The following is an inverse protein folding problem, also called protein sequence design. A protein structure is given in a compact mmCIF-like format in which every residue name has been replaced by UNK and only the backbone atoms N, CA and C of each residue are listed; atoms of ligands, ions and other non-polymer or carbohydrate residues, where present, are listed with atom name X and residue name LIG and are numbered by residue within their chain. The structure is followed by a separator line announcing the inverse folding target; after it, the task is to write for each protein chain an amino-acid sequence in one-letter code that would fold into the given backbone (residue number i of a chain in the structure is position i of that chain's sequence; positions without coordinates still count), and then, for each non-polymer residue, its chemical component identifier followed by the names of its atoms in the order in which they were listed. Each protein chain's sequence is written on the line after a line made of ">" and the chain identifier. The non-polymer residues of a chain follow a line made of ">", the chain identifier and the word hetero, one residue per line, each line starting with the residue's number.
data_IF_507102645463
#
_entry.id   IF_507102645463
#
_cell.length_a   1.000
_cell.length_b   1.000
_cell.length_c   1.000
_cell.angle_alpha   90.00
_cell.angle_beta   90.00
_cell.angle_gamma   90.00
#
_symmetry.space_group_name_H-M   'P 1'
#
loop_
_entity.id
_entity.type
_entity.pdbx_description
1 polymer ?
#
# COMPACT_ATOMS: atom_id res chain seq x y z
N UNK A 1 2.20 -3.64 -44.96
CA UNK A 1 2.21 -4.03 -44.07
C UNK A 1 3.49 -3.82 -43.14
N UNK A 2 3.05 -3.25 -42.67
CA UNK A 2 3.72 -2.64 -40.66
C UNK A 2 3.09 -2.74 -39.97
N UNK A 3 2.70 -3.24 -38.88
CA UNK A 3 1.22 -2.89 -38.09
C UNK A 3 0.32 -4.28 -37.00
N UNK A 4 1.45 -4.89 -36.50
CA UNK A 4 0.95 -5.58 -36.12
C UNK A 4 2.21 -6.39 -34.72
N UNK A 5 2.95 -5.75 -34.49
CA UNK A 5 4.01 -5.69 -33.14
C UNK A 5 3.76 -5.09 -31.86
N UNK A 6 2.91 -4.30 -32.05
CA UNK A 6 2.09 -3.34 -30.88
C UNK A 6 1.52 -3.73 -29.59
N UNK A 7 0.90 -5.05 -29.97
CA UNK A 7 -0.20 -5.92 -28.74
C UNK A 7 0.23 -6.14 -27.67
N UNK A 8 1.50 -6.64 -27.65
CA UNK A 8 1.89 -7.60 -26.38
C UNK A 8 2.80 -6.83 -24.98
N UNK A 9 2.85 -5.05 -25.32
CA UNK A 9 3.03 -4.19 -24.37
C UNK A 9 2.60 -3.65 -23.09
N UNK A 10 0.87 -3.68 -23.88
CA UNK A 10 -0.12 -2.53 -22.94
C UNK A 10 -0.50 -3.54 -21.55
N UNK A 11 -0.52 -4.48 -21.62
CA UNK A 11 -1.39 -5.55 -20.75
C UNK A 11 -0.58 -5.89 -19.74
N UNK A 12 0.89 -6.10 -19.92
CA UNK A 12 1.47 -6.36 -18.67
C UNK A 12 1.94 -4.79 -17.83
N UNK A 13 1.20 -3.61 -18.86
CA UNK A 13 1.01 -2.23 -17.83
C UNK A 13 -0.17 -1.89 -16.63
N UNK A 14 -1.46 -3.58 -16.38
CA UNK A 14 -1.94 -3.40 -15.65
C UNK A 14 -1.21 -4.53 -14.11
N UNK A 15 -0.59 -5.63 -14.26
CA UNK A 15 -0.05 -6.46 -13.65
C UNK A 15 1.31 -5.70 -13.39
N UNK A 16 1.85 -4.26 -13.99
CA UNK A 16 2.83 -4.38 -13.75
C UNK A 16 3.03 -3.05 -14.04
N UNK A 17 1.93 -2.03 -13.55
CA UNK A 17 1.72 -0.63 -13.10
C UNK A 17 1.80 -0.99 -11.49
N UNK A 18 1.30 -2.59 -11.24
CA UNK A 18 1.55 -3.02 -9.86
C UNK A 18 2.85 -3.86 -9.66
N UNK A 19 3.69 -3.95 -10.65
CA UNK A 19 4.98 -4.69 -10.75
C UNK A 19 5.88 -4.25 -12.00
N UNK A 20 6.13 -3.22 -12.16
CA UNK A 20 6.86 -2.33 -12.94
C UNK A 20 7.34 -2.51 -14.32
N UNK A 21 7.33 -2.21 -15.87
CA UNK A 21 8.18 -1.91 -16.70
C UNK A 21 7.74 -1.26 -17.86
N UNK A 22 8.27 -0.33 -18.46
CA UNK A 22 8.24 -0.56 -19.93
C UNK A 22 9.60 -0.02 -20.45
N UNK A 23 10.11 -0.20 -22.03
CA UNK A 23 11.49 -0.02 -21.92
C UNK A 23 12.22 1.19 -22.66
N UNK A 24 13.37 1.10 -22.32
CA UNK A 24 14.45 1.93 -23.49
C UNK A 24 15.27 1.38 -23.79
N UNK A 25 16.29 1.84 -25.22
CA UNK A 25 17.43 0.45 -25.50
C UNK A 25 18.54 1.32 -25.25
N UNK A 26 19.80 0.26 -25.32
CA UNK A 26 20.98 0.61 -25.28
C UNK A 26 21.94 2.07 -25.58
N UNK A 27 22.88 2.66 -24.80
CA UNK A 27 23.98 3.39 -24.87
C UNK A 27 24.32 3.61 -24.07
N UNK A 28 25.61 3.30 -22.74
CA UNK A 28 27.18 3.07 -23.62
C UNK A 28 28.60 3.54 -22.98
N UNK A 29 29.71 2.89 -22.54
CA UNK A 29 30.85 3.04 -21.72
C UNK A 29 31.28 4.16 -21.05
N UNK A 30 31.21 4.59 -20.48
CA UNK A 30 32.89 5.03 -19.88
C UNK A 30 33.32 5.42 -18.33
N UNK A 31 34.59 4.92 -17.56
CA UNK A 31 34.94 4.58 -16.33
C UNK A 31 35.36 6.55 -15.83
N UNK A 32 35.51 6.02 -14.48
CA UNK A 32 36.54 6.79 -14.02
C UNK A 32 36.02 8.08 -13.23
N UNK A 33 36.00 7.93 -11.47
CA UNK A 33 37.45 7.23 -10.61
C UNK A 33 38.05 8.12 -9.46
N UNK A 34 37.84 8.66 -8.82
CA UNK A 34 38.92 8.22 -7.42
C UNK A 34 38.35 9.10 -6.33
N UNK A 35 39.02 8.71 -5.35
CA UNK A 35 38.52 8.56 -3.76
C UNK A 35 39.18 10.01 -3.28
N UNK A 36 39.18 10.60 -2.19
CA UNK A 36 39.85 10.76 -0.99
C UNK A 36 39.81 12.04 0.44
N UNK A 37 40.05 11.36 1.50
CA UNK A 37 39.34 11.35 2.91
C UNK A 37 39.68 12.94 3.73
N UNK A 38 38.91 13.36 4.77
CA UNK A 38 39.52 14.17 5.69
C UNK A 38 39.22 13.32 6.69
N UNK A 39 40.13 14.19 7.49
CA UNK A 39 40.55 13.34 9.03
C UNK A 39 40.02 14.47 10.22
N UNK A 40 39.76 14.00 11.57
CA UNK A 40 39.64 14.45 12.72
C UNK A 40 39.10 15.26 13.51
N UNK A 41 39.07 15.44 14.49
CA UNK A 41 38.87 16.04 16.34
C UNK A 41 37.57 16.77 16.08
N UNK A 42 37.26 16.65 17.42
CA UNK A 42 37.56 16.74 18.82
C UNK A 42 36.80 17.41 19.76
N UNK A 43 36.69 17.19 21.17
CA UNK A 43 36.63 17.52 22.36
C UNK A 43 34.64 17.39 22.66
N UNK A 44 34.44 17.50 23.86
CA UNK A 44 34.56 17.03 25.02
C UNK A 44 34.10 18.65 25.85
N UNK A 45 33.11 18.66 26.57
CA UNK A 45 32.58 19.16 27.76
C UNK A 45 31.19 19.35 28.24
N UNK A 46 30.90 18.32 29.11
CA UNK A 46 31.42 18.36 30.61
C UNK A 46 30.15 19.57 31.37
N UNK A 47 29.63 18.83 32.32
CA UNK A 47 29.34 19.44 33.52
C UNK A 47 27.45 19.89 33.78
N UNK A 48 26.68 18.97 34.28
CA UNK A 48 25.71 19.24 35.77
C UNK A 48 26.09 20.73 36.47
N UNK A 49 24.50 20.80 36.74
CA UNK A 49 24.36 21.07 38.21
C UNK A 49 23.10 21.39 38.08
N UNK A 50 22.29 20.27 38.99
CA UNK A 50 21.05 20.52 40.23
C UNK A 50 20.21 21.52 40.26
N UNK A 51 18.65 20.97 40.66
CA UNK A 51 18.14 20.68 41.55
C UNK A 51 17.26 22.23 42.63
N UNK A 52 15.90 22.38 42.02
CA UNK A 52 15.59 22.51 43.27
C UNK A 52 14.13 22.18 43.62
N UNK A 53 13.53 21.96 44.27
CA UNK A 53 12.42 21.17 45.11
C UNK A 53 11.10 22.06 45.67
N UNK A 54 9.95 22.34 45.36
CA UNK A 54 8.83 23.34 45.88
C UNK A 54 7.53 22.16 46.34
N UNK A 55 7.29 21.72 46.96
CA UNK A 55 5.96 20.99 48.11
C UNK A 55 5.41 22.01 48.72
N UNK A 56 4.04 22.07 48.42
CA UNK A 56 3.21 21.99 49.81
C UNK A 56 1.12 21.99 49.31
N UNK A 57 0.58 21.01 49.04
CA UNK A 57 -0.64 21.00 50.65
C UNK A 57 -1.77 21.90 50.20
N UNK A 58 -2.51 21.86 50.32
CA UNK A 58 -3.90 20.19 50.84
C UNK A 58 -5.48 21.07 51.10
N UNK A 59 -6.03 20.63 51.24
CA UNK A 59 -7.56 21.51 51.25
C UNK A 59 -8.47 20.52 50.42
N UNK A 60 -9.44 20.12 51.64
CA UNK A 60 -10.76 18.75 51.67
C UNK A 60 -12.10 19.82 51.91
N UNK A 61 -13.04 19.95 51.55
CA UNK A 61 -14.47 20.19 51.91
C UNK A 61 -15.40 19.87 50.58
N UNK A 62 -16.39 19.50 51.42
CA UNK A 62 -17.98 18.06 51.42
C UNK A 62 -19.02 18.64 51.00
N UNK A 63 -19.64 18.29 50.53
CA UNK A 63 -21.52 18.19 50.54
C UNK A 63 -22.29 18.33 49.26
N UNK A 64 -23.03 17.82 48.55
CA UNK A 64 -24.12 17.64 47.86
C UNK A 64 -25.47 18.13 48.15
N UNK A 65 -26.48 18.21 47.56
CA UNK A 65 -26.71 17.82 45.89
C UNK A 65 -27.60 18.54 45.09
N UNK A 66 -28.27 18.15 44.12
CA UNK A 66 -29.01 18.81 43.37
C UNK A 66 -28.72 19.48 42.44
N UNK A 67 -28.64 19.11 41.06
CA UNK A 67 -29.41 20.14 39.68
C UNK A 67 -29.22 18.54 38.32
N UNK A 68 -30.38 18.69 37.20
CA UNK A 68 -30.76 18.29 36.32
C UNK A 68 -29.82 17.68 35.23
N UNK A 69 -30.69 16.29 35.28
CA UNK A 69 -29.25 15.63 34.02
C UNK A 69 -29.66 16.22 32.64
N UNK A 70 -28.64 17.09 32.31
CA UNK A 70 -28.79 17.68 30.97
C UNK A 70 -28.02 16.70 30.47
N UNK A 71 -28.38 16.09 28.87
CA UNK A 71 -27.21 15.05 27.94
C UNK A 71 -26.11 15.71 28.32
N UNK A 72 -25.09 14.82 28.02
CA UNK A 72 -23.50 15.21 28.02
C UNK A 72 -22.91 15.75 26.99
N UNK A 73 -22.20 16.88 27.04
CA UNK A 73 -21.76 17.88 26.28
C UNK A 73 -20.75 16.73 25.63
N UNK A 74 -20.60 17.32 24.34
CA UNK A 74 -20.32 16.74 23.04
C UNK A 74 -18.69 15.90 23.20
N UNK A 75 -18.14 16.69 24.26
CA UNK A 75 -16.53 16.91 24.71
C UNK A 75 -16.28 15.25 25.74
N UNK A 76 -17.56 14.59 26.05
CA UNK A 76 -17.22 13.23 27.19
C UNK A 76 -16.40 12.20 26.00
N UNK A 77 -16.53 12.15 24.55
CA UNK A 77 -16.47 11.29 23.56
C UNK A 77 -14.86 11.75 23.16
N UNK A 78 -14.61 12.77 22.97
CA UNK A 78 -13.53 13.23 22.96
C UNK A 78 -11.92 12.19 23.77
N UNK A 79 -12.41 12.52 25.13
CA UNK A 79 -11.55 11.63 26.19
C UNK A 79 -11.30 10.27 26.55
N UNK A 80 -12.41 9.76 25.19
CA UNK A 80 -12.21 8.05 25.23
C UNK A 80 -11.50 7.93 24.18
N UNK A 81 -11.89 8.86 23.08
CA UNK A 81 -10.59 8.75 21.74
C UNK A 81 -9.30 8.75 21.96
N UNK A 82 -8.81 8.91 23.31
CA UNK A 82 -7.12 9.31 23.30
C UNK A 82 -6.22 7.83 23.52
N UNK A 83 -7.02 6.42 23.59
CA UNK A 83 -6.87 5.43 23.75
C UNK A 83 -7.13 4.33 23.03
N UNK A 84 -7.75 4.62 21.75
CA UNK A 84 -7.96 3.43 20.60
C UNK A 84 -7.12 3.97 19.60
N UNK A 85 -6.01 2.66 19.47
CA UNK A 85 -5.18 2.41 18.39
C UNK A 85 -6.03 2.94 16.97
N UNK A 86 -5.49 3.87 16.04
CA UNK A 86 -6.14 4.07 14.75
C UNK A 86 -6.36 5.78 14.84
N UNK A 87 -6.72 6.56 16.19
CA UNK A 87 -7.07 7.92 15.93
C UNK A 87 -5.97 8.60 15.43
N UNK A 88 -5.91 9.53 14.67
CA UNK A 88 -5.14 10.17 14.54
C UNK A 88 -4.48 11.83 15.27
N UNK A 89 -3.32 11.88 15.47
CA UNK A 89 -3.72 12.87 16.27
C UNK A 89 -3.55 14.31 15.39
N UNK A 90 -3.63 15.37 15.22
CA UNK A 90 -3.17 16.84 14.58
C UNK A 90 -2.19 16.88 13.67
N UNK A 91 -0.73 16.46 14.36
CA UNK A 91 0.20 16.34 14.26
C UNK A 91 0.84 15.36 12.73
N UNK A 92 0.11 14.07 12.84
CA UNK A 92 0.12 13.31 12.13
C UNK A 92 -0.95 13.48 10.71
N UNK A 93 -2.28 14.41 11.35
CA UNK A 93 -2.80 14.64 10.02
C UNK A 93 -2.49 15.77 8.73
N UNK A 94 -1.72 16.96 9.76
CA UNK A 94 -1.01 17.62 9.48
C UNK A 94 0.55 16.96 8.10
N UNK A 95 1.09 16.43 8.74
CA UNK A 95 1.99 15.37 8.01
C UNK A 95 1.47 14.96 6.77
N UNK A 96 -0.05 14.35 7.06
CA UNK A 96 -0.10 13.47 5.70
C UNK A 96 -0.92 14.55 5.03
N UNK A 97 -1.61 15.61 5.52
CA UNK A 97 -1.78 16.87 4.62
C UNK A 97 -0.61 17.24 3.93
N UNK A 98 0.59 17.62 4.59
CA UNK A 98 1.57 17.98 3.48
C UNK A 98 2.53 17.48 2.36
N UNK A 99 2.77 15.77 2.67
CA UNK A 99 3.25 15.15 2.37
C UNK A 99 3.21 13.64 1.67
N UNK A 100 1.30 13.92 1.62
CA UNK A 100 0.41 12.74 1.06
C UNK A 100 0.46 11.71 1.50
N UNK A 101 1.52 11.45 2.47
CA UNK A 101 1.74 9.86 3.05
C UNK A 101 1.76 9.64 4.61
N UNK A 102 1.36 8.73 5.61
CA UNK A 102 1.87 8.82 6.95
C UNK A 102 2.03 7.47 7.28
N UNK A 103 3.55 7.48 7.77
CA UNK A 103 4.22 6.38 8.43
C UNK A 103 3.55 6.27 10.09
N UNK A 104 3.08 5.18 9.70
CA UNK A 104 2.79 4.84 11.77
C UNK A 104 3.16 3.39 11.86
N UNK A 105 4.29 3.67 13.17
CA UNK A 105 5.05 2.08 13.47
C UNK A 105 4.34 1.56 14.80
N UNK A 106 4.49 0.10 14.49
CA UNK A 106 3.65 -0.79 15.25
C UNK A 106 2.03 -0.12 15.51
N UNK A 107 1.47 -0.36 14.12
CA UNK A 107 0.18 -0.12 14.02
C UNK A 107 -0.21 -1.52 14.25
N UNK A 108 0.50 -2.64 13.76
CA UNK A 108 0.16 -4.18 14.38
C UNK A 108 1.15 -4.32 14.99
N UNK A 109 0.59 -5.81 16.02
CA UNK A 109 1.70 -6.19 16.47
C UNK A 109 2.74 -6.89 15.95
N UNK A 110 3.27 -7.89 16.45
CA UNK A 110 4.35 -8.83 16.05
C UNK A 110 3.32 -10.25 15.83
N UNK A 111 2.92 -10.27 16.53
CA UNK A 111 1.66 -11.87 16.92
C UNK A 111 0.62 -11.59 15.60
N UNK A 112 0.25 -9.71 15.14
CA UNK A 112 -1.11 -9.86 14.17
C UNK A 112 -0.28 -10.07 12.80
N UNK A 113 1.08 -9.89 12.85
CA UNK A 113 1.64 -9.55 11.42
C UNK A 113 2.08 -11.12 11.59
N UNK A 114 2.47 -12.01 12.40
CA UNK A 114 3.00 -13.25 12.11
C UNK A 114 1.79 -13.88 11.86
N UNK A 115 0.15 -13.85 12.39
CA UNK A 115 -1.36 -14.09 12.24
C UNK A 115 -1.52 -14.57 10.59
N UNK A 116 -0.93 -13.06 9.84
CA UNK A 116 -1.21 -12.95 8.17
C UNK A 116 -0.35 -13.65 8.10
N UNK A 117 1.07 -13.74 8.00
CA UNK A 117 1.76 -14.25 7.47
C UNK A 117 1.40 -15.94 7.04
N UNK A 118 1.34 -16.86 8.51
CA UNK A 118 0.97 -18.30 8.41
C UNK A 118 0.06 -18.47 7.83
N UNK A 119 -1.16 -17.77 7.88
CA UNK A 119 -2.16 -17.69 7.11
C UNK A 119 -2.26 -17.21 5.70
N UNK A 120 -1.27 -16.84 4.85
CA UNK A 120 -0.93 -16.87 3.86
C UNK A 120 0.11 -18.12 3.23
N UNK A 121 0.71 -18.25 4.32
CA UNK A 121 1.53 -19.78 3.93
C UNK A 121 0.30 -20.40 3.77
N UNK A 122 -0.74 -20.66 4.53
CA UNK A 122 -1.57 -21.64 4.24
C UNK A 122 -2.25 -21.93 3.23
N UNK A 123 -2.58 -20.59 2.43
CA UNK A 123 -3.47 -20.28 1.31
C UNK A 123 -2.35 -20.87 -0.01
N UNK A 124 -1.25 -20.42 0.20
CA UNK A 124 -0.11 -21.04 -0.74
C UNK A 124 -0.01 -22.64 -0.53
N UNK A 125 -0.15 -23.25 0.49
CA UNK A 125 -0.02 -24.52 0.37
C UNK A 125 -1.19 -25.40 -0.44
N UNK A 126 -2.26 -24.57 -0.04
CA UNK A 126 -3.65 -25.17 -0.60
C UNK A 126 -3.57 -24.78 -2.28
N UNK A 127 -2.72 -23.94 -2.80
CA UNK A 127 -2.88 -23.42 -4.40
C UNK A 127 -2.41 -24.24 -4.82
N UNK A 128 -2.95 -24.88 -6.17
CA UNK A 128 -2.65 -25.64 -7.11
C UNK A 128 -2.09 -24.38 -8.40
N UNK A 129 -0.81 -24.56 -8.10
CA UNK A 129 0.09 -23.83 -9.36
C UNK A 129 -0.39 -24.02 -10.50
N UNK A 130 -0.21 -25.47 -11.07
CA UNK A 130 -0.54 -26.07 -12.34
C UNK A 130 -1.61 -25.54 -13.06
N UNK A 131 -2.74 -25.63 -12.54
CA UNK A 131 -3.86 -25.44 -12.82
C UNK A 131 -3.94 -23.50 -13.16
N UNK A 132 -3.23 -22.68 -12.98
CA UNK A 132 -2.60 -21.33 -12.89
C UNK A 132 -1.75 -21.12 -13.84
N UNK A 133 -0.41 -21.84 -14.16
CA UNK A 133 0.94 -21.41 -14.45
C UNK A 133 0.38 -21.86 -15.79
N UNK A 134 -1.07 -22.96 -16.53
CA UNK A 134 -1.39 -22.83 -17.70
C UNK A 134 -1.88 -21.35 -18.19
N UNK A 135 -2.61 -20.72 -17.34
CA UNK A 135 -3.02 -19.37 -18.24
C UNK A 135 -1.78 -18.67 -18.43
N UNK A 136 -1.15 -18.52 -17.67
CA UNK A 136 0.20 -17.65 -17.91
C UNK A 136 1.74 -18.13 -19.02
N UNK A 137 1.00 -19.45 -19.58
CA UNK A 137 2.00 -20.30 -20.48
C UNK A 137 1.48 -20.32 -21.85
N UNK A 138 0.15 -19.83 -22.09
CA UNK A 138 -0.14 -21.01 -23.52
C UNK A 138 -0.54 -19.97 -24.90
N UNK A 139 -0.71 -20.00 -25.91
CA UNK A 139 -0.75 -19.01 -27.18
C UNK A 139 -2.04 -18.09 -27.07
N UNK A 140 -2.76 -18.07 -26.22
CA UNK A 140 -4.19 -17.16 -25.88
C UNK A 140 -3.82 -16.25 -25.01
N UNK A 141 -2.34 -16.47 -24.72
CA UNK A 141 -2.06 -15.79 -22.82
C UNK A 141 -3.02 -14.10 -22.65
N UNK A 142 -2.91 -13.50 -23.83
CA UNK A 142 -3.54 -12.31 -23.17
C UNK A 142 -5.22 -12.54 -22.80
N UNK A 143 -5.56 -12.69 -23.31
CA UNK A 143 -7.20 -12.97 -23.05
C UNK A 143 -7.49 -13.53 -22.29
N UNK A 144 -6.85 -14.55 -21.54
CA UNK A 144 -6.73 -15.60 -20.30
C UNK A 144 -6.50 -14.99 -19.38
N UNK A 145 -5.26 -14.09 -19.65
CA UNK A 145 -4.55 -13.55 -18.33
C UNK A 145 -5.57 -12.49 -18.05
N UNK A 146 -6.03 -11.91 -18.76
CA UNK A 146 -7.24 -10.86 -18.63
C UNK A 146 -8.82 -10.76 -18.07
N UNK A 147 -9.00 -11.99 -18.06
CA UNK A 147 -10.23 -12.98 -17.83
C UNK A 147 -10.13 -13.11 -16.27
N UNK A 148 -8.71 -13.96 -16.46
CA UNK A 148 -8.01 -13.71 -14.46
C UNK A 148 -7.91 -12.56 -14.06
N UNK A 149 -7.51 -11.45 -14.34
CA UNK A 149 -7.15 -10.34 -13.77
C UNK A 149 -8.51 -10.26 -13.23
N UNK A 150 -9.60 -9.96 -14.36
CA UNK A 150 -11.06 -8.70 -13.64
C UNK A 150 -11.69 -10.07 -13.18
N UNK A 151 -11.62 -11.26 -13.09
CA UNK A 151 -12.78 -11.70 -12.26
C UNK A 151 -11.62 -12.02 -10.77
N UNK A 152 -10.61 -11.85 -10.69
CA UNK A 152 -9.57 -11.73 -8.99
C UNK A 152 -10.36 -10.53 -8.60
N UNK A 153 -11.41 -9.67 -9.42
CA UNK A 153 -12.04 -8.63 -8.56
C UNK A 153 -12.84 -9.30 -6.90
N UNK A 154 -13.12 -10.09 -6.78
CA UNK A 154 -13.81 -10.47 -6.33
C UNK A 154 -13.48 -12.51 -5.73
N UNK A 155 -12.13 -12.22 -5.76
CA UNK A 155 -11.76 -13.86 -5.82
C UNK A 155 -10.43 -13.51 -5.34
N UNK A 156 -9.96 -14.56 -4.37
CA UNK A 156 -8.14 -15.27 -3.90
C UNK A 156 -7.47 -15.37 -5.30
N UNK A 157 -6.91 -14.85 -5.72
CA UNK A 157 -6.14 -15.08 -6.95
C UNK A 157 -4.81 -14.99 -6.86
N UNK A 158 -3.99 -15.78 -7.27
CA UNK A 158 -2.12 -15.78 -7.20
C UNK A 158 -2.09 -15.70 -8.33
N UNK A 159 -0.70 -14.43 -8.46
CA UNK A 159 0.14 -13.68 -9.48
C UNK A 159 1.46 -14.39 -9.38
N UNK A 160 1.70 -14.58 -10.01
CA UNK A 160 3.45 -15.19 -9.81
C UNK A 160 4.28 -13.68 -10.76
N UNK A 161 5.32 -13.95 -9.91
CA UNK A 161 6.86 -13.62 -11.27
C UNK A 161 6.61 -13.39 -11.91
N UNK A 162 7.19 -13.06 -13.21
CA UNK A 162 7.18 -13.33 -14.47
C UNK A 162 8.52 -13.58 -14.89
N UNK A 163 9.42 -13.20 -13.82
CA UNK A 163 10.73 -14.13 -13.84
C UNK A 163 10.75 -15.55 -12.98
N UNK A 164 9.53 -15.93 -12.55
CA UNK A 164 9.45 -16.96 -12.09
C UNK A 164 9.40 -18.47 -13.34
N UNK A 165 8.84 -17.67 -14.65
CA UNK A 165 9.14 -18.92 -15.31
C UNK A 165 10.07 -19.05 -16.25
N UNK A 166 10.57 -20.46 -16.83
CA UNK A 166 11.23 -20.80 -18.05
C UNK A 166 10.40 -20.11 -18.98
N UNK A 167 11.24 -20.35 -20.02
CA UNK A 167 10.84 -20.06 -21.98
C UNK A 167 10.25 -21.46 -22.02
N UNK A 168 9.89 -22.45 -21.62
CA UNK A 168 8.90 -23.78 -21.64
C UNK A 168 7.94 -23.47 -20.42
N UNK A 169 7.98 -22.53 -20.24
CA UNK A 169 6.35 -22.38 -18.88
C UNK A 169 6.65 -22.93 -17.77
N UNK A 170 7.63 -23.62 -17.78
CA UNK A 170 7.78 -24.29 -16.29
C UNK A 170 8.69 -23.24 -15.36
N UNK A 171 8.45 -23.13 -13.62
CA UNK A 171 8.64 -22.65 -13.00
C UNK A 171 9.94 -22.85 -12.71
N UNK A 172 11.22 -21.77 -12.78
CA UNK A 172 12.77 -21.70 -11.98
C UNK A 172 12.71 -21.78 -10.84
N UNK A 173 12.07 -22.03 -9.58
CA UNK A 173 12.27 -22.23 -8.17
C UNK A 173 10.62 -22.82 -7.62
N UNK A 174 10.24 -22.94 -6.45
CA UNK A 174 9.49 -23.41 -6.06
C UNK A 174 7.94 -22.47 -5.84
N UNK A 175 6.77 -22.95 -6.43
CA UNK A 175 5.71 -22.38 -6.45
C UNK A 175 5.66 -20.89 -5.20
N UNK A 176 6.09 -21.42 -3.96
CA UNK A 176 5.81 -20.28 -2.70
C UNK A 176 6.77 -19.16 -3.22
N UNK A 177 7.78 -19.39 -3.59
CA UNK A 177 8.97 -18.28 -4.22
C UNK A 177 8.67 -17.65 -5.31
N UNK A 178 7.53 -18.00 -6.09
CA UNK A 178 7.42 -17.64 -7.49
C UNK A 178 6.26 -16.59 -7.89
N UNK A 179 5.22 -16.41 -6.26
CA UNK A 179 4.01 -15.68 -6.53
C UNK A 179 5.00 -14.07 -6.19
N UNK A 180 4.36 -13.64 -7.12
CA UNK A 180 4.29 -11.45 -7.05
C UNK A 180 3.42 -11.27 -5.68
N UNK A 181 2.05 -11.61 -5.89
CA UNK A 181 0.99 -10.97 -5.31
C UNK A 181 0.10 -12.12 -5.69
N UNK A 182 -0.73 -11.87 -3.78
CA UNK A 182 -2.53 -12.31 -3.84
C UNK A 182 -3.55 -11.39 -3.67
N UNK A 183 -4.48 -11.18 -4.64
CA UNK A 183 -5.90 -10.15 -4.92
C UNK A 183 -7.06 -10.70 -5.31
N UNK A 184 -7.86 -10.45 -5.38
CA UNK A 184 -7.68 -8.41 -5.02
C UNK A 184 -9.26 -8.60 -3.97
N UNK A 185 -9.50 -9.57 -3.63
CA UNK A 185 -10.77 -9.62 -1.71
C UNK A 185 -10.49 -10.41 -0.94
N UNK A 186 -9.12 -10.88 -1.04
CA UNK A 186 -8.44 -10.85 0.53
C UNK A 186 -9.31 -10.56 2.10
N UNK A 187 -9.16 -8.75 1.84
CA UNK A 187 -10.06 -8.38 3.16
C UNK A 187 -11.71 -8.91 3.01
N UNK A 188 -12.36 -9.24 2.16
CA UNK A 188 -13.37 -9.88 2.01
C UNK A 188 -13.71 -11.48 2.01
N UNK A 189 -13.23 -12.16 1.54
CA UNK A 189 -12.82 -13.66 1.42
C UNK A 189 -12.54 -14.74 2.37
N UNK A 190 -11.37 -13.79 2.99
CA UNK A 190 -10.66 -14.70 3.42
C UNK A 190 -10.40 -13.98 5.13
N UNK A 191 -11.16 -14.77 6.53
CA UNK A 191 -11.75 -14.52 7.75
C UNK A 191 -10.35 -13.36 8.60
N UNK A 192 -9.35 -14.28 8.54
CA UNK A 192 -7.80 -13.28 8.84
C UNK A 192 -7.63 -12.46 8.27
N UNK A 193 -7.85 -12.05 7.00
CA UNK A 193 -7.45 -10.53 6.40
C UNK A 193 -8.50 -9.52 6.00
N UNK A 194 -9.89 -10.19 6.56
CA UNK A 194 -11.30 -9.51 6.76
C UNK A 194 -11.01 -8.67 8.33
N UNK A 195 -10.53 -9.81 9.59
CA UNK A 195 -10.25 -9.56 10.47
C UNK A 195 -9.55 -7.83 10.92
N UNK A 196 -8.31 -7.95 10.22
CA UNK A 196 -7.60 -6.73 10.35
C UNK A 196 -7.94 -5.96 9.24
N UNK A 197 -8.49 -6.28 7.90
CA UNK A 197 -8.48 -4.91 7.02
C UNK A 197 -10.08 -4.28 7.61
N UNK A 198 -10.78 -4.42 8.45
CA UNK A 198 -12.43 -4.20 8.94
C UNK A 198 -11.61 -3.88 10.42
N UNK A 199 -10.67 -3.97 11.10
CA UNK A 199 -10.59 -3.47 12.38
C UNK A 199 -10.91 -2.01 12.83
N UNK A 200 -11.26 -1.88 13.90
CA UNK A 200 -11.39 -0.61 14.89
C UNK A 200 -10.80 0.49 14.67
N UNK A 201 -9.03 -0.28 14.33
CA UNK A 201 -8.24 0.73 14.04
C UNK A 201 -8.41 1.42 13.31
N UNK A 202 -8.16 0.91 11.82
CA UNK A 202 -8.58 0.91 10.27
C UNK A 202 -10.15 2.37 10.04
N UNK A 203 -10.89 1.49 10.93
CA UNK A 203 -11.91 2.40 11.15
C UNK A 203 -11.71 3.74 11.64
N UNK A 204 -11.48 3.72 12.57
CA UNK A 204 -10.93 4.95 13.45
C UNK A 204 -9.62 5.81 12.90
N UNK A 205 -8.79 5.74 11.72
CA UNK A 205 -7.96 6.10 10.96
C UNK A 205 -8.78 6.62 9.74
N UNK A 206 -10.23 5.96 9.41
CA UNK A 206 -10.37 6.89 8.13
C UNK A 206 -11.62 7.76 9.33
N UNK A 207 -12.25 7.51 10.32
CA UNK A 207 -12.72 8.26 10.87
C UNK A 207 -12.06 10.09 11.26
N UNK A 208 -10.64 9.72 11.82
CA UNK A 208 -10.04 10.62 11.59
C UNK A 208 -9.87 11.39 10.71
N UNK A 209 -9.48 10.61 9.31
CA UNK A 209 -9.38 10.99 8.13
C UNK A 209 -10.69 12.10 7.48
N UNK A 210 -11.55 12.35 8.13
CA UNK A 210 -12.93 12.54 7.88
C UNK A 210 -13.85 11.86 6.94
N UNK A 211 -13.50 10.58 6.65
CA UNK A 211 -14.46 9.43 5.78
C UNK A 211 -15.86 9.68 6.40
N UNK A 212 -16.93 9.34 5.53
CA UNK A 212 -18.36 9.24 5.83
C UNK A 212 -18.55 7.76 5.95
N UNK A 213 -18.38 7.53 4.46
CA UNK A 213 -18.83 5.96 4.17
C UNK A 213 -17.56 5.46 3.27
N UNK A 214 -16.34 4.79 4.09
CA UNK A 214 -15.19 4.73 3.96
C UNK A 214 -15.48 2.95 3.23
N UNK A 215 -15.03 2.26 2.19
CA UNK A 215 -15.49 1.15 1.47
C UNK A 215 -13.48 0.47 1.03
N UNK A 216 -13.63 -0.83 1.96
CA UNK A 216 -12.29 -1.51 0.95
C UNK A 216 -13.11 -1.83 0.24
N UNK A 217 -12.04 -1.41 -1.57
CA UNK A 217 -12.09 -1.62 -2.72
C UNK A 217 -11.60 -2.72 -2.95
N UNK A 218 -10.32 -2.58 -2.48
CA UNK A 218 -9.36 -3.70 -3.13
C UNK A 218 -8.27 -4.41 -1.46
N UNK A 219 -7.72 -5.67 -2.25
CA UNK A 219 -6.58 -5.83 -0.89
C UNK A 219 -5.54 -6.81 -1.71
N UNK A 220 -4.50 -6.42 -1.44
CA UNK A 220 -3.54 -7.33 -2.20
C UNK A 220 -1.99 -7.86 -1.19
N UNK A 221 -1.99 -9.14 -0.93
CA UNK A 221 -0.90 -9.58 -0.21
C UNK A 221 0.29 -9.78 -1.60
N UNK A 222 1.50 -8.60 -1.30
CA UNK A 222 2.33 -8.19 -2.21
C UNK A 222 4.10 -8.98 -0.86
N UNK A 223 4.23 -10.57 -1.72
CA UNK A 223 5.50 -10.79 -1.46
C UNK A 223 7.15 -10.12 -1.84
N UNK A 224 7.05 -9.71 -3.06
CA UNK A 224 8.64 -8.97 -3.22
C UNK A 224 9.41 -10.28 -2.94
N UNK A 225 9.29 -11.18 -3.78
CA UNK A 225 10.35 -12.35 -3.54
C UNK A 225 11.79 -12.38 -3.73
N UNK A 226 12.96 -12.98 -2.89
CA UNK A 226 13.99 -12.75 -2.83
C UNK A 226 14.93 -12.88 -4.28
N UNK A 227 15.46 -12.08 -4.41
CA UNK A 227 16.46 -11.83 -6.17
C UNK A 227 15.33 -11.75 -7.34
N UNK A 228 14.05 -12.14 -7.46
CA UNK A 228 13.26 -11.99 -8.00
C UNK A 228 11.78 -10.65 -8.30
N UNK A 229 11.93 -10.48 -7.25
CA UNK A 229 10.51 -9.51 -6.77
C UNK A 229 10.83 -8.39 -7.52
N UNK A 230 9.65 -8.37 -8.75
CA UNK A 230 9.74 -7.14 -9.43
C UNK A 230 9.27 -5.61 -8.79
N UNK A 231 9.85 -4.54 -9.90
CA UNK A 231 10.01 -3.20 -9.58
C UNK A 231 8.24 -3.18 -9.54
N UNK A 232 8.10 -1.52 -9.10
CA UNK A 232 6.42 -1.04 -9.28
C UNK A 232 7.12 0.30 -9.80
N UNK A 233 6.64 0.89 -10.97
CA UNK A 233 7.16 1.62 -11.40
C UNK A 233 6.29 3.16 -10.71
N UNK A 234 6.81 4.49 -10.81
CA UNK A 234 5.97 5.31 -10.37
C UNK A 234 4.66 5.35 -10.54
N UNK A 235 3.87 5.48 -9.88
CA UNK A 235 2.34 5.71 -10.00
C UNK A 235 0.78 6.59 -8.96
N UNK A 236 0.15 6.27 -9.16
CA UNK A 236 -0.70 7.38 -8.37
C UNK A 236 -1.94 6.00 -8.50
N UNK A 237 -2.61 5.84 -7.20
CA UNK A 237 -3.65 4.72 -6.81
C UNK A 237 -4.77 5.35 -7.67
N UNK A 238 -4.93 6.65 -7.47
CA UNK A 238 -6.29 7.21 -8.13
C UNK A 238 -6.02 7.03 -9.52
N UNK A 239 -5.27 6.39 -10.15
CA UNK A 239 -5.14 6.25 -11.48
C UNK A 239 -5.92 4.94 -11.86
N UNK A 240 -5.62 4.10 -11.13
CA UNK A 240 -6.24 2.64 -11.14
C UNK A 240 -8.03 2.79 -10.20
N UNK A 241 -7.80 3.22 -9.57
CA UNK A 241 -9.11 3.15 -8.46
C UNK A 241 -10.05 4.60 -8.41
N UNK A 242 -10.22 4.90 -9.49
CA UNK A 242 -10.80 6.53 -9.31
C UNK A 242 -12.29 6.50 -9.44
N UNK A 243 -12.56 7.37 -8.26
CA UNK A 243 -14.14 8.52 -7.87
C UNK A 243 -13.83 9.51 -8.39
N UNK A 244 -15.27 10.37 -8.57
CA UNK A 244 -15.31 11.39 -8.69
C UNK A 244 -16.37 12.40 -7.78
N UNK A 245 -15.37 12.73 -6.73
CA UNK A 245 -14.01 13.52 -7.07
C UNK A 245 -13.08 12.01 -6.29
N UNK A 246 -11.83 12.61 -6.63
CA UNK A 246 -10.83 11.69 -6.23
C UNK A 246 -10.90 11.28 -4.68
N UNK A 247 -11.12 9.92 -4.02
CA UNK A 247 -11.16 9.56 -2.73
C UNK A 247 -10.25 8.04 -2.24
N UNK A 248 -9.44 7.86 -3.17
CA UNK A 248 -8.45 6.71 -2.66
C UNK A 248 -7.40 7.10 -1.58
N UNK A 249 -7.54 6.46 -0.61
CA UNK A 249 -6.33 5.66 0.21
C UNK A 249 -5.63 4.48 0.22
N UNK A 250 -4.57 4.45 0.22
CA UNK A 250 -3.75 3.56 0.26
C UNK A 250 -3.44 3.35 1.52
N UNK A 251 -3.49 1.54 1.76
CA UNK A 251 -2.96 1.48 3.33
C UNK A 251 -1.74 0.24 3.21
N UNK A 252 -0.57 0.73 2.90
CA UNK A 252 0.63 -0.49 2.93
C UNK A 252 1.04 -0.92 4.48
N UNK A 253 0.26 -1.81 4.86
CA UNK A 253 1.15 -2.75 6.21
C UNK A 253 2.47 -3.55 5.67
N UNK A 254 3.95 -3.15 6.64
CA UNK A 254 4.74 -4.45 6.42
C UNK A 254 4.80 -5.09 7.04
N UNK A 255 4.62 -6.49 6.75
CA UNK A 255 4.34 -8.12 7.45
C UNK A 255 5.76 -8.44 7.59
N UNK A 256 7.21 -7.72 6.68
CA UNK A 256 8.45 -7.66 6.88
C UNK A 256 8.99 -6.72 7.38
N UNK A 257 10.21 -6.44 7.69
CA UNK A 257 10.69 -5.39 7.47
C UNK A 257 11.33 -4.88 6.12
N UNK A 258 11.09 -3.73 5.62
CA UNK A 258 11.27 -3.18 4.20
C UNK A 258 12.47 -2.14 4.44
N UNK A 259 13.36 -2.45 3.79
CA UNK A 259 14.54 -1.63 3.04
C UNK A 259 14.83 -1.42 2.04
N UNK A 260 15.63 -0.67 1.67
CA UNK A 260 16.39 -0.21 0.32
C UNK A 260 16.60 -1.36 -0.75
N UNK A 261 17.20 -2.08 -0.24
CA UNK A 261 18.06 -3.32 -0.76
C UNK A 261 16.88 -4.66 -0.68
N UNK A 262 15.40 -4.79 0.18
CA UNK A 262 14.42 -5.50 -0.43
C UNK A 262 13.45 -4.92 -0.60
N UNK A 263 13.47 -3.63 -1.49
CA UNK A 263 12.36 -3.07 -2.25
C UNK A 263 11.43 -2.26 -1.27
N UNK A 264 11.61 -1.54 -0.29
CA UNK A 264 10.69 -0.47 0.33
C UNK A 264 10.57 0.48 -0.70
N UNK A 265 9.30 1.04 0.29
CA UNK A 265 8.62 2.22 -0.65
C UNK A 265 9.39 3.28 -1.13
N UNK A 266 9.36 4.23 -1.91
CA UNK A 266 9.68 5.55 -2.50
C UNK A 266 8.72 6.21 -2.65
N UNK A 267 8.49 7.56 -2.24
CA UNK A 267 7.40 8.40 -2.38
C UNK A 267 7.97 9.69 -3.08
N UNK A 268 7.54 10.59 -3.69
CA UNK A 268 7.55 12.47 -3.69
C UNK A 268 6.77 12.94 -2.79
N UNK A 269 7.19 13.44 -1.41
CA UNK A 269 6.71 14.16 -0.84
C UNK A 269 5.89 15.59 -1.16
N UNK A 270 4.82 15.62 -1.03
CA UNK A 270 3.76 17.01 -1.35
C UNK A 270 3.23 16.32 -2.72
N UNK A 271 3.67 15.68 -3.94
CA UNK A 271 3.81 15.62 -4.93
C UNK A 271 1.98 15.19 -5.48
N UNK A 272 1.16 14.59 -4.53
CA UNK A 272 -0.29 13.91 -3.94
C UNK A 272 -1.37 15.90 -4.59
N UNK A 273 -0.62 17.45 -4.14
CA UNK A 273 -1.07 18.18 -4.17
C UNK A 273 -0.92 18.83 -6.15
N UNK A 274 -0.19 17.98 -6.97
CA UNK A 274 -0.23 18.56 -8.20
C UNK A 274 -1.31 17.33 -8.86
N UNK A 275 -2.51 16.83 -8.52
CA UNK A 275 -3.48 16.38 -8.89
C UNK A 275 -3.05 15.00 -9.49
N UNK A 276 -4.17 14.15 -10.09
CA UNK A 276 -4.41 12.87 -10.92
C UNK A 276 -3.44 13.46 -12.40
N UNK A 277 -2.83 12.63 -13.21
CA UNK A 277 -1.64 12.65 -14.51
C UNK A 277 -2.37 12.04 -15.37
N UNK A 278 -2.79 10.55 -15.09
CA UNK A 278 -3.51 10.01 -15.81
C UNK A 278 -4.15 8.87 -15.15
N UNK A 279 -5.11 7.98 -16.01
CA UNK A 279 -5.83 6.95 -15.95
C UNK A 279 -5.90 5.65 -16.49
N UNK A 280 -6.10 4.78 -15.68
CA UNK A 280 -6.26 3.06 -16.48
C UNK A 280 -7.57 3.14 -16.76
N UNK A 281 -7.75 3.35 -18.35
CA UNK A 281 -9.48 2.67 -18.17
C UNK A 281 -9.45 1.59 -19.01
N UNK A 282 -11.13 1.01 -18.86
CA UNK A 282 -10.88 -0.31 -18.70
C UNK A 282 -12.25 -0.17 -19.90
N UNK A 283 -12.35 0.04 -21.10
CA UNK A 283 -13.51 0.02 -22.14
C UNK A 283 -13.98 -0.90 -23.10
N UNK A 284 -15.21 -0.39 -23.78
CA UNK A 284 -14.73 -1.98 -24.91
C UNK A 284 -13.97 -2.34 -25.90
N UNK A 285 -12.75 -1.07 -25.86
CA UNK A 285 -11.97 -1.64 -26.92
C UNK A 285 -10.26 -2.32 -25.93
N UNK A 286 -10.68 -2.46 -24.63
CA UNK A 286 -9.70 -3.31 -23.68
C UNK A 286 -9.40 -2.26 -22.87
N UNK A 287 -8.09 -2.53 -22.11
CA UNK A 287 -7.39 -1.51 -21.09
C UNK A 287 -6.36 -0.79 -21.99
N UNK A 288 -5.95 0.68 -21.34
CA UNK A 288 -5.12 1.28 -21.77
C UNK A 288 -5.05 2.64 -20.70
N UNK A 289 -4.09 3.66 -21.08
CA UNK A 289 -3.74 4.61 -20.17
C UNK A 289 -4.70 6.12 -20.91
N UNK A 290 -5.24 6.88 -20.01
CA UNK A 290 -5.64 7.85 -21.53
C UNK A 290 -4.64 8.46 -21.59
N UNK A 291 -3.67 9.00 -21.21
CA UNK A 291 -2.48 9.55 -21.06
C UNK A 291 -0.74 9.30 -20.86
N UNK A 292 0.03 9.48 -21.60
CA UNK A 292 1.63 8.85 -21.89
C UNK A 292 2.10 8.64 -20.01
N UNK A 293 3.19 7.91 -19.93
CA UNK A 293 4.10 7.79 -18.84
C UNK A 293 4.17 9.06 -18.55
N UNK A 294 4.22 9.83 -17.05
CA UNK A 294 4.84 10.75 -16.96
C UNK A 294 6.25 10.64 -16.40
N UNK A 295 6.96 11.63 -16.93
CA UNK A 295 8.67 11.58 -16.25
C UNK A 295 8.73 12.26 -14.98
N UNK A 296 9.18 11.32 -14.11
CA UNK A 296 9.36 12.32 -12.78
C UNK A 296 11.18 12.63 -12.01
N UNK A 297 11.60 13.56 -11.74
CA UNK A 297 12.95 13.60 -11.14
C UNK A 297 13.76 12.71 -10.48
N UNK A 298 14.28 11.57 -10.26
CA UNK A 298 14.22 10.85 -9.73
C UNK A 298 15.05 10.70 -8.04
N UNK A 299 15.33 12.37 -8.11
CA UNK A 299 16.20 12.95 -6.62
C UNK A 299 15.11 13.71 -5.78
N UNK A 300 13.83 13.42 -6.17
CA UNK A 300 13.12 13.85 -5.49
C UNK A 300 12.19 13.09 -4.54
N UNK A 301 12.35 11.55 -5.28
CA UNK A 301 12.03 10.34 -4.49
C UNK A 301 12.73 10.37 -2.92
N UNK A 302 12.01 10.19 -1.89
CA UNK A 302 12.61 9.61 -0.71
C UNK A 302 12.14 8.43 -0.33
N UNK A 303 13.06 7.49 0.41
CA UNK A 303 12.52 5.70 0.64
C UNK A 303 11.83 5.83 2.02
N UNK A 304 11.03 5.26 1.81
CA UNK A 304 10.50 4.83 3.38
C UNK A 304 10.84 3.46 3.65
N UNK A 305 11.91 3.17 4.89
CA UNK A 305 12.40 1.86 5.37
C UNK A 305 11.64 1.67 6.50
N UNK A 306 11.10 0.95 7.14
CA UNK A 306 10.13 0.28 8.02
C UNK A 306 10.42 -0.90 8.64
N UNK A 307 9.76 -1.17 10.04
CA UNK A 307 9.89 -2.26 10.24
C UNK A 307 8.19 -2.85 10.42
N UNK A 308 8.45 -4.28 10.57
CA UNK A 308 7.27 -4.54 10.21
C UNK A 308 6.38 -4.45 11.47
N UNK A 309 4.46 -4.32 11.06
CA UNK A 309 3.99 -4.20 12.09
C UNK A 309 3.56 -2.59 11.89
N UNK A 310 4.54 -1.80 10.68
CA UNK A 310 4.46 -0.44 10.29
C UNK A 310 3.27 -0.32 9.35
N UNK A 311 2.44 0.82 9.70
CA UNK A 311 1.50 0.96 8.33
C UNK A 311 1.74 2.17 7.78
N UNK A 312 2.12 2.18 6.07
CA UNK A 312 1.88 3.65 5.55
C UNK A 312 0.94 4.32 5.04
N UNK A 313 0.21 5.21 5.25
CA UNK A 313 -1.00 5.62 4.71
C UNK A 313 -0.40 6.43 3.29
N UNK A 314 -0.92 6.43 2.42
CA UNK A 314 -0.92 6.49 0.63
C UNK A 314 -1.77 7.33 0.29
N UNK A 315 -1.80 8.82 0.38
CA UNK A 315 -2.82 9.79 -0.53
C UNK A 315 -3.11 9.41 -2.15
N UNK A 316 -4.54 8.96 -2.83
CA UNK A 316 -3.87 8.21 -3.89
C UNK A 316 -3.81 8.86 -4.91
N UNK A 317 -3.12 10.22 -4.94
CA UNK A 317 -2.85 11.32 -5.67
C UNK A 317 -0.81 11.45 -5.67
N UNK A 318 -0.63 10.37 -4.22
CA UNK A 318 0.69 10.49 -4.18
C UNK A 318 1.56 9.93 -5.08
N UNK A 319 2.74 10.38 -5.74
CA UNK A 319 3.77 9.36 -6.87
C UNK A 319 4.31 8.59 -6.06
N UNK A 320 4.42 7.38 -6.05
CA UNK A 320 5.08 6.43 -5.24
C UNK A 320 5.53 5.09 -6.30
N UNK A 321 6.90 4.26 -5.79
CA UNK A 321 7.45 3.38 -6.57
C UNK A 321 7.96 2.76 -5.34
N UNK A 322 8.09 0.91 -6.01
CA UNK A 322 9.13 0.30 -5.16
C UNK A 322 10.01 -0.44 -5.70
N UNK A 323 11.49 -0.05 -6.11
CA UNK A 323 12.74 -0.95 -6.57
C UNK A 323 12.51 -2.37 -6.71
N UNK A 324 13.14 -3.57 -7.12
CA UNK A 324 13.31 -5.01 -7.30
C UNK A 324 13.71 -5.15 -5.80
N UNK A 325 13.77 -6.01 -5.55
CA UNK A 325 13.81 -6.84 -4.15
C UNK A 325 15.54 -7.86 -4.94
N UNK A 326 16.82 -7.11 -4.40
CA UNK A 326 17.43 -7.45 -4.27
C UNK A 326 18.24 -8.53 -3.61
N UNK A 327 17.74 -8.78 -2.24
CA UNK A 327 18.29 -9.26 -1.64
C UNK A 327 17.99 -10.79 -1.38
N UNK A 328 18.78 -11.10 -0.38
CA UNK A 328 18.21 -12.60 -0.34
C UNK A 328 17.14 -13.30 0.81
N UNK A 329 15.87 -11.65 0.97
CA UNK A 329 15.32 -11.73 2.59
C UNK A 329 13.63 -11.51 1.39
N UNK A 330 12.85 -12.11 1.30
CA UNK A 330 11.52 -11.36 1.27
C UNK A 330 11.10 -10.20 1.43
N UNK A 331 10.20 -9.43 1.05
CA UNK A 331 9.17 -8.14 1.99
C UNK A 331 7.51 -8.22 1.85
N UNK A 332 7.36 -9.14 2.61
CA UNK A 332 6.11 -8.99 2.84
C UNK A 332 5.51 -7.81 3.11
N UNK A 333 3.97 -7.46 2.11
CA UNK A 333 3.05 -6.65 3.32
C UNK A 333 1.85 -6.87 2.69
N UNK A 334 0.95 -6.01 3.34
CA UNK A 334 -0.71 -5.85 2.86
C UNK A 334 -1.14 -4.97 2.34
N UNK A 335 -1.65 -4.52 1.21
CA UNK A 335 -1.93 -3.61 0.78
C UNK A 335 -3.66 -3.61 0.75
N UNK A 336 -4.29 -2.49 1.16
CA UNK A 336 -5.63 -2.23 0.98
C UNK A 336 -5.59 -0.81 0.38
N UNK A 337 -6.70 -0.98 -0.38
CA UNK A 337 -6.79 0.33 -0.71
C UNK A 337 -9.00 0.89 -0.05
N UNK A 338 -9.18 1.99 -0.03
CA UNK A 338 -10.40 2.05 0.81
C UNK A 338 -10.41 3.69 -0.08
N UNK A 339 -11.80 3.83 -0.29
CA UNK A 339 -12.47 4.78 -0.84
C UNK A 339 -13.67 5.12 0.10
N UNK A 340 -13.95 6.72 -0.25
CA UNK A 340 -15.16 7.06 0.57
C UNK A 340 -16.20 6.79 -0.76
N UNK A 341 -17.85 6.53 -0.37
CA UNK A 341 -18.72 6.23 -1.07
C UNK A 341 -19.99 7.60 -0.96
N UNK A 342 -19.80 7.92 0.05
CA UNK A 342 -20.38 9.35 0.44
C UNK A 342 -19.72 10.49 -0.47
N UNK A 343 -21.11 10.95 -1.22
CA UNK A 343 -20.55 12.27 -2.38
C UNK A 343 -19.44 11.84 -3.30
N UNK A 344 -19.15 10.74 -3.41
CA UNK A 344 -18.09 10.65 -4.50
C UNK A 344 -18.45 9.02 -5.12
N UNK A 345 -18.35 8.91 -6.64
CA UNK A 345 -18.57 8.07 -7.76
C UNK A 345 -17.63 7.26 -8.02
N UNK A 346 -17.59 5.82 -7.79
CA UNK A 346 -16.88 5.17 -8.39
C UNK A 346 -17.01 4.53 -9.82
N UNK A 347 -15.99 5.38 -10.59
CA UNK A 347 -15.78 5.66 -12.21
C UNK A 347 -15.71 3.33 -12.74
N UNK A 348 -16.97 3.69 -13.69
CA UNK A 348 -17.48 2.85 -14.74
C UNK A 348 -16.47 2.06 -15.36
N UNK A 349 -15.25 3.19 -15.75
CA UNK A 349 -14.02 2.68 -16.37
C UNK A 349 -13.30 2.34 -15.59
N UNK A 350 -12.84 2.24 -14.59
CA UNK A 350 -11.61 1.61 -13.12
C UNK A 350 -11.98 -0.35 -14.15
N UNK A 351 -10.51 -0.50 -13.90
CA UNK A 351 -10.66 -2.13 -14.07
C UNK A 351 -11.38 -3.07 -13.30
N UNK A 352 -11.56 -2.51 -12.14
CA UNK A 352 -11.95 -3.44 -11.11
C UNK A 352 -13.61 -3.11 -10.52
N UNK A 353 -14.72 -3.83 -11.49
CA UNK A 353 -15.87 -3.64 -10.86
C UNK A 353 -16.27 -4.79 -10.56
N UNK A 354 -17.47 -4.25 -9.19
CA UNK A 354 -17.89 -5.24 -8.22
C UNK A 354 -19.26 -5.82 -8.66
N UNK A 355 -19.42 -6.88 -8.19
CA UNK A 355 -21.19 -7.62 -8.56
C UNK A 355 -21.52 -7.52 -7.13
N UNK A 356 -21.13 -7.72 -6.33
CA UNK A 356 -21.41 -7.27 -4.91
C UNK A 356 -21.24 -5.88 -4.23
N UNK A 357 -21.72 -5.17 -3.99
CA UNK A 357 -21.68 -3.94 -2.87
C UNK A 357 -21.13 -4.14 -2.01
N UNK A 358 -19.45 -3.52 -1.80
CA UNK A 358 -18.73 -3.80 -1.03
C UNK A 358 -19.69 -2.89 0.44
N UNK A 359 -19.57 -4.02 1.23
CA UNK A 359 -20.08 -3.28 2.99
C UNK A 359 -18.92 -1.97 3.16
N UNK A 360 -19.86 -0.75 3.64
CA UNK A 360 -18.51 0.11 4.39
C UNK A 360 -17.75 -0.09 6.07
N UNK A 361 -17.30 0.16 6.10
CA UNK A 361 -16.20 -0.12 7.69
C UNK A 361 -17.41 0.31 8.51
N UNK A 362 -17.65 1.57 8.56
CA UNK A 362 -19.07 2.60 8.76
C UNK A 362 -19.62 3.45 7.93
N UNK A 363 -20.76 4.08 8.84
CA UNK A 363 -21.39 5.45 7.84
C UNK A 363 -21.85 6.21 8.94
N UNK A 364 -21.67 7.31 8.92
CA UNK A 364 -21.63 8.39 10.32
C UNK A 364 -22.37 9.72 9.57
#
# INVERSE_FOLDING_TARGET
>A
MLGLEKSVAELGLVVDAVAGWEESPMLGMSRCGKESPMRHRSGSGSQDLKSVAGRRSGGVADASPSDELSPPPVDMFRRELMGISGNLSEEQLNSFSSDGFLVIESFYSHEDVLEMRDRMTELLDGFDAASSSSIFSTKNQQQLTDDYFFDSAEKVSFFFEEKAFKDDGSLKQPKELSINKVGHALHEIDPIFKKFSCSESISSLFYSLGYKRPVVIQSMYIFKQPGIGGEVIPHQDNSFLYTDPPSCTGLWLALQDAAILNGCLWAIPGSHKDGLVRRFIRDDNGVHFDNPSPSYDKNKFVPLEVKAGTLVVIHGDLIHQSFENKSSSSRHALSLHVVDTDGCKWAKDNWIQRKTVPEPLYVS
#
